data_IF_442766631746
#
_entry.id   IF_442766631746
#
_cell.length_a   1.000
_cell.length_b   1.000
_cell.length_c   1.000
_cell.angle_alpha   90.00
_cell.angle_beta   90.00
_cell.angle_gamma   90.00
#
_symmetry.space_group_name_H-M   'P 1'
#
loop_
_entity.id
_entity.type
_entity.pdbx_description
1 polymer ?
#
# COMPACT_ATOMS: atom_id res chain seq x y z
N UNK A 1 18.35 -20.40 -13.05
CA UNK A 1 18.64 -21.12 -14.16
C UNK A 1 17.47 -21.95 -14.91
N UNK A 2 17.93 -22.55 -16.25
CA UNK A 2 16.79 -23.61 -17.27
C UNK A 2 17.07 -24.69 -16.58
N UNK A 3 16.06 -25.18 -15.59
CA UNK A 3 16.28 -26.94 -16.19
C UNK A 3 17.07 -27.60 -17.22
N UNK A 4 17.76 -28.50 -16.94
CA UNK A 4 18.69 -29.45 -18.00
C UNK A 4 17.36 -30.50 -18.90
N UNK A 5 18.01 -30.35 -19.97
CA UNK A 5 17.16 -31.15 -20.57
C UNK A 5 16.49 -32.72 -20.62
N UNK A 6 16.50 -33.41 -19.20
CA UNK A 6 16.69 -34.60 -18.53
C UNK A 6 14.93 -34.64 -18.59
N UNK A 7 14.45 -35.55 -18.60
CA UNK A 7 12.99 -35.92 -17.94
C UNK A 7 13.07 -35.74 -16.03
N UNK A 8 12.96 -35.01 -15.32
CA UNK A 8 13.11 -35.15 -14.07
C UNK A 8 11.60 -35.73 -13.73
N UNK A 9 11.77 -35.99 -12.57
CA UNK A 9 10.86 -36.14 -11.76
C UNK A 9 9.73 -35.33 -11.21
N UNK A 10 8.74 -35.44 -11.14
CA UNK A 10 7.59 -34.55 -11.42
C UNK A 10 7.84 -34.18 -9.70
N UNK A 11 7.96 -34.49 -8.96
CA UNK A 11 8.59 -33.44 -7.35
C UNK A 11 9.70 -32.28 -7.59
N UNK A 12 10.25 -32.60 -8.44
CA UNK A 12 11.70 -31.54 -8.47
C UNK A 12 11.12 -30.60 -9.42
N UNK A 13 10.08 -30.84 -10.66
CA UNK A 13 9.97 -30.04 -11.39
C UNK A 13 8.41 -29.18 -11.06
N UNK A 14 7.99 -29.53 -9.88
CA UNK A 14 7.10 -28.82 -9.12
C UNK A 14 7.49 -28.09 -7.99
N UNK A 15 8.73 -28.35 -7.42
CA UNK A 15 9.66 -27.90 -6.02
C UNK A 15 10.67 -26.68 -7.38
N UNK A 16 10.69 -26.68 -8.55
CA UNK A 16 11.62 -25.45 -9.32
C UNK A 16 10.52 -24.79 -9.82
N UNK A 17 9.08 -24.93 -10.14
CA UNK A 17 8.20 -23.84 -10.45
C UNK A 17 7.63 -23.10 -9.37
N UNK A 18 7.62 -23.43 -7.92
CA UNK A 18 7.62 -23.05 -6.76
C UNK A 18 8.79 -21.87 -6.44
N UNK A 19 9.98 -22.13 -6.51
CA UNK A 19 10.88 -21.43 -6.63
C UNK A 19 11.20 -20.64 -7.49
N UNK A 20 10.70 -20.86 -8.94
CA UNK A 20 10.69 -19.75 -9.49
C UNK A 20 9.26 -19.08 -9.49
N UNK A 21 7.93 -19.53 -8.92
CA UNK A 21 7.41 -18.22 -8.97
C UNK A 21 7.78 -17.51 -7.97
N UNK A 22 7.72 -17.85 -6.50
CA UNK A 22 8.29 -16.94 -5.33
C UNK A 22 9.93 -15.97 -5.75
N UNK A 23 10.66 -16.80 -6.70
CA UNK A 23 11.65 -15.48 -7.62
C UNK A 23 10.70 -14.43 -8.33
N UNK A 24 9.92 -15.08 -9.14
CA UNK A 24 9.28 -14.19 -10.08
C UNK A 24 8.25 -12.71 -9.50
N UNK A 25 7.52 -13.37 -8.27
CA UNK A 25 6.97 -12.49 -6.99
C UNK A 25 7.70 -11.09 -6.53
N UNK A 26 8.57 -12.11 -6.06
CA UNK A 26 9.71 -11.11 -5.14
C UNK A 26 10.46 -9.83 -6.16
N UNK A 27 10.60 -10.29 -7.87
CA UNK A 27 11.26 -9.61 -8.43
C UNK A 27 10.46 -8.17 -9.43
N UNK A 28 8.70 -8.79 -9.47
CA UNK A 28 7.97 -8.25 -9.65
C UNK A 28 7.58 -6.85 -8.10
N UNK A 29 7.62 -7.05 -6.81
CA UNK A 29 7.49 -6.34 -6.20
C UNK A 29 8.47 -5.41 -5.87
N UNK A 30 9.53 -6.05 -6.72
CA UNK A 30 11.10 -4.96 -6.47
C UNK A 30 11.24 -4.18 -7.22
N UNK A 31 10.74 -4.58 -8.50
CA UNK A 31 10.84 -3.48 -9.76
C UNK A 31 9.45 -3.02 -9.98
N UNK A 32 8.02 -2.71 -9.35
CA UNK A 32 7.45 -2.23 -9.51
C UNK A 32 7.55 -0.99 -8.48
N UNK A 33 8.65 -0.44 -7.31
CA UNK A 33 8.56 -0.10 -6.20
C UNK A 33 7.59 0.20 -5.33
N UNK A 34 6.21 -0.72 -5.68
CA UNK A 34 5.08 -0.40 -4.83
C UNK A 34 5.07 -1.66 -3.47
N UNK A 35 6.16 -2.18 -3.55
CA UNK A 35 5.55 -3.07 -1.93
C UNK A 35 5.50 -2.13 -0.98
N UNK A 36 4.41 -2.71 0.02
CA UNK A 36 4.74 -1.69 0.93
C UNK A 36 5.84 -2.21 2.22
N UNK A 37 6.31 -2.00 3.07
CA UNK A 37 7.32 -2.12 3.87
C UNK A 37 6.85 -3.87 4.35
N UNK A 38 5.56 -4.37 4.65
CA UNK A 38 5.35 -5.62 5.14
C UNK A 38 4.95 -6.53 3.88
N UNK A 39 4.81 -6.24 2.56
CA UNK A 39 4.83 -7.29 1.34
C UNK A 39 6.65 -7.29 1.33
N UNK A 40 7.11 -6.57 0.90
CA UNK A 40 8.92 -6.67 0.81
C UNK A 40 9.44 -7.88 2.05
N UNK A 41 9.15 -7.34 3.55
CA UNK A 41 9.42 -8.36 4.14
C UNK A 41 8.76 -9.70 4.13
N UNK A 42 7.45 -9.86 4.20
CA UNK A 42 6.84 -11.16 3.40
C UNK A 42 7.35 -12.19 2.37
N UNK A 43 7.73 -10.99 1.29
CA UNK A 43 8.49 -11.60 -0.26
C UNK A 43 9.66 -12.29 0.63
N UNK A 44 10.74 -11.50 1.00
CA UNK A 44 12.22 -12.07 1.81
C UNK A 44 12.04 -12.91 2.76
N UNK A 45 10.96 -12.73 3.91
CA UNK A 45 10.93 -14.02 4.34
C UNK A 45 10.79 -15.54 3.96
N UNK A 46 9.81 -15.32 2.91
CA UNK A 46 9.04 -16.53 1.91
C UNK A 46 10.09 -17.09 1.03
N UNK A 47 11.43 -16.04 0.43
CA UNK A 47 11.86 -16.80 -0.34
C UNK A 47 13.21 -16.85 0.27
N UNK A 48 13.76 -17.18 1.72
CA UNK A 48 14.17 -17.60 3.15
C UNK A 48 13.31 -18.83 3.19
N UNK A 49 12.69 -18.96 3.84
CA UNK A 49 11.96 -19.85 4.75
C UNK A 49 11.31 -20.97 3.68
N UNK A 50 11.15 -20.51 2.68
CA UNK A 50 9.94 -21.93 1.19
C UNK A 50 11.42 -22.33 0.51
N UNK A 51 12.12 -21.45 0.13
CA UNK A 51 13.21 -21.66 -0.83
C UNK A 51 14.17 -22.56 -0.46
N UNK A 52 14.80 -22.51 0.56
CA UNK A 52 15.69 -22.65 1.01
C UNK A 52 15.77 -24.42 1.43
N UNK A 53 14.16 -24.74 2.12
CA UNK A 53 14.42 -25.76 2.49
C UNK A 53 14.04 -26.66 1.08
N UNK A 54 13.15 -26.16 0.14
CA UNK A 54 13.08 -26.96 -1.21
C UNK A 54 14.40 -26.71 -1.92
N UNK A 55 15.63 -26.17 -1.68
CA UNK A 55 16.58 -26.48 -2.36
C UNK A 55 17.54 -27.71 -1.45
N UNK A 56 17.44 -27.44 -0.54
CA UNK A 56 18.12 -28.46 0.27
C UNK A 56 17.41 -30.38 0.09
N UNK A 57 16.07 -30.38 -0.13
CA UNK A 57 15.13 -31.18 -0.59
C UNK A 57 15.57 -31.78 -2.35
N UNK A 58 15.82 -30.64 -3.38
CA UNK A 58 16.32 -31.06 -4.05
C UNK A 58 17.56 -31.97 -4.28
N UNK A 59 18.49 -31.26 -3.57
CA UNK A 59 19.82 -31.96 -3.27
C UNK A 59 20.02 -33.36 -2.93
N UNK A 60 18.59 -33.99 -1.90
CA UNK A 60 18.39 -34.94 -1.58
C UNK A 60 17.66 -35.98 -2.75
N UNK A 61 16.95 -35.35 -3.53
CA UNK A 61 16.36 -35.94 -4.48
C UNK A 61 17.23 -36.49 -5.70
N UNK A 62 18.06 -35.95 -5.84
CA UNK A 62 19.49 -36.04 -6.73
C UNK A 62 19.71 -35.05 -7.84
N UNK A 63 19.08 -33.88 -7.40
CA UNK A 63 19.50 -33.20 -8.14
C UNK A 63 20.92 -32.12 -7.98
N UNK A 64 21.50 -32.04 -9.50
CA UNK A 64 23.10 -31.65 -9.11
C UNK A 64 23.41 -30.25 -8.15
N UNK A 65 24.29 -30.33 -8.05
CA UNK A 65 24.43 -29.51 -6.33
C UNK A 65 25.05 -27.74 -7.02
N UNK A 66 25.56 -28.20 -8.26
CA UNK A 66 25.95 -27.20 -9.04
C UNK A 66 24.83 -26.19 -9.44
N UNK A 67 23.43 -26.89 -9.72
CA UNK A 67 22.22 -26.45 -9.99
C UNK A 67 21.68 -25.42 -8.76
N UNK A 68 21.37 -26.47 -7.74
CA UNK A 68 21.08 -25.77 -6.68
C UNK A 68 21.86 -24.66 -5.83
N UNK A 69 23.18 -25.12 -6.01
CA UNK A 69 24.10 -23.75 -5.66
C UNK A 69 23.73 -22.51 -6.98
N UNK A 70 23.57 -22.50 -8.02
CA UNK A 70 23.12 -21.85 -8.98
C UNK A 70 22.02 -20.68 -8.68
N UNK A 71 20.79 -21.54 -8.56
CA UNK A 71 19.80 -21.00 -7.44
C UNK A 71 19.80 -20.32 -6.61
N UNK A 72 20.45 -20.55 -5.83
CA UNK A 72 20.47 -20.00 -4.46
C UNK A 72 21.67 -18.52 -4.61
N UNK A 73 22.68 -18.84 -5.61
CA UNK A 73 23.64 -17.71 -5.66
C UNK A 73 22.52 -16.88 -6.41
N UNK A 74 21.07 -16.56 -6.79
CA UNK A 74 20.58 -15.60 -7.50
C UNK A 74 19.45 -15.04 -6.70
N UNK A 75 19.21 -16.11 -5.70
CA UNK A 75 17.56 -16.05 -5.02
C UNK A 75 18.42 -15.40 -3.95
N UNK A 76 19.56 -15.47 -3.21
CA UNK A 76 20.10 -14.64 -2.13
C UNK A 76 20.26 -13.41 -2.02
N UNK A 77 20.91 -12.75 -3.19
CA UNK A 77 20.86 -11.21 -3.65
C UNK A 77 19.40 -10.59 -3.57
N UNK A 78 18.40 -11.00 -4.04
CA UNK A 78 17.33 -11.06 -4.46
C UNK A 78 16.54 -10.52 -3.10
N UNK A 79 16.64 -11.47 -2.17
CA UNK A 79 16.27 -11.51 -1.05
C UNK A 79 16.33 -10.48 0.15
N UNK A 80 17.63 -10.64 0.08
CA UNK A 80 18.94 -9.24 0.80
C UNK A 80 18.25 -8.56 0.40
N UNK A 81 18.28 -8.05 -0.89
CA UNK A 81 17.40 -6.43 -1.29
C UNK A 81 16.11 -6.30 -1.22
N UNK A 82 15.24 -7.49 -0.95
CA UNK A 82 14.30 -7.35 -0.69
C UNK A 82 14.05 -6.85 0.82
N UNK A 83 14.86 -7.15 1.44
CA UNK A 83 15.01 -6.85 2.95
C UNK A 83 15.44 -5.31 2.98
N UNK A 84 16.44 -5.29 2.56
CA UNK A 84 16.64 -3.60 2.45
C UNK A 84 16.02 -2.55 2.24
N UNK A 85 15.14 -3.33 1.03
CA UNK A 85 14.01 -1.89 0.56
C UNK A 85 12.77 -2.04 1.29
N UNK A 86 12.85 -3.06 1.90
CA UNK A 86 11.68 -2.95 3.42
C UNK A 86 12.02 -1.90 4.61
N UNK A 87 13.49 -2.09 5.36
CA UNK A 87 13.91 -1.50 5.78
C UNK A 87 14.11 0.20 5.58
N UNK A 88 14.15 0.22 4.15
CA UNK A 88 14.37 1.70 3.88
C UNK A 88 12.69 2.46 3.97
N UNK A 89 11.59 1.97 3.31
CA UNK A 89 10.71 1.37 3.14
C UNK A 89 9.48 1.83 4.59
N UNK A 90 10.61 1.19 6.06
CA UNK A 90 9.70 1.59 7.30
C UNK A 90 9.96 3.15 7.46
N UNK A 91 11.23 3.90 7.20
CA UNK A 91 10.86 5.22 7.29
C UNK A 91 10.44 6.05 6.87
N UNK A 92 9.49 5.64 6.05
CA UNK A 92 9.01 6.80 4.46
C UNK A 92 7.81 6.89 4.92
N UNK A 93 6.79 6.00 5.39
CA UNK A 93 5.10 5.80 5.33
C UNK A 93 4.73 7.04 6.63
N UNK A 94 5.73 6.46 7.61
CA UNK A 94 5.34 7.29 8.47
C UNK A 94 5.83 8.26 9.17
N UNK A 95 6.40 9.46 8.27
CA UNK A 95 6.71 10.97 8.70
C UNK A 95 5.61 11.85 8.13
N UNK A 96 4.78 11.51 7.47
CA UNK A 96 3.75 12.05 6.82
C UNK A 96 2.12 11.59 6.77
N UNK A 97 2.04 11.07 7.88
CA UNK A 97 0.43 11.16 8.24
C UNK A 97 0.01 11.71 10.06
N UNK A 98 -0.07 13.01 9.52
CA UNK A 98 -0.53 14.25 10.69
C UNK A 98 -1.95 13.63 10.60
N UNK A 99 -2.49 12.59 11.77
CA UNK A 99 -3.76 12.86 12.32
C UNK A 99 -4.04 13.92 12.72
N UNK A 100 -5.01 14.29 11.91
CA UNK A 100 -5.59 15.28 12.18
C UNK A 100 -7.39 15.53 12.63
N UNK A 101 -7.55 15.93 13.96
CA UNK A 101 -8.46 15.65 14.62
C UNK A 101 -9.66 16.36 13.78
N UNK A 102 -10.58 15.93 13.57
CA UNK A 102 -11.73 16.29 12.67
C UNK A 102 -12.91 17.48 13.47
N UNK A 103 -12.55 17.17 14.92
CA UNK A 103 -13.67 17.88 15.61
C UNK A 103 -12.71 18.02 16.83
N UNK A 104 -13.05 19.19 17.10
CA UNK A 104 -12.33 19.80 18.48
C UNK A 104 -13.23 19.93 19.61
N UNK A 105 -13.48 19.78 20.60
CA UNK A 105 -14.62 19.70 21.36
C UNK A 105 -14.13 20.95 22.96
N UNK A 106 -14.97 22.32 22.75
CA UNK A 106 -14.89 23.25 23.38
C UNK A 106 -15.06 23.46 24.51
N UNK A 107 -15.07 23.31 25.61
CA UNK A 107 -15.63 24.00 26.64
C UNK A 107 -15.75 25.14 27.06
N UNK A 108 -16.92 25.88 26.90
CA UNK A 108 -16.85 27.20 27.20
C UNK A 108 -16.98 27.72 28.51
N UNK A 109 -17.18 26.87 29.78
CA UNK A 109 -17.78 27.34 30.69
C UNK A 109 -19.09 27.48 31.66
N UNK A 110 -19.77 27.75 30.56
CA UNK A 110 -21.36 27.46 30.34
C UNK A 110 -22.33 26.66 30.24
N UNK A 111 -23.34 26.55 31.65
CA UNK A 111 -24.19 25.38 31.29
C UNK A 111 -24.63 24.94 30.22
N UNK A 112 -24.36 23.51 29.63
CA UNK A 112 -24.94 23.02 28.24
C UNK A 112 -23.78 21.86 27.64
N UNK A 113 -24.08 21.70 26.79
CA UNK A 113 -23.21 20.45 25.54
C UNK A 113 -21.71 21.43 25.19
N UNK A 114 -20.95 20.87 25.28
CA UNK A 114 -19.63 21.12 24.50
C UNK A 114 -19.90 21.67 23.34
N UNK A 115 -18.93 22.70 22.58
CA UNK A 115 -19.41 23.24 21.32
C UNK A 115 -18.09 22.55 20.47
N UNK A 116 -19.01 21.36 19.55
CA UNK A 116 -17.73 21.03 18.35
C UNK A 116 -17.16 21.76 17.88
N UNK A 117 -16.04 22.26 17.57
CA UNK A 117 -15.60 22.89 16.69
C UNK A 117 -15.08 22.34 15.46
N UNK A 118 -15.43 22.28 13.73
CA UNK A 118 -14.76 21.48 12.98
C UNK A 118 -13.62 22.42 12.80
N UNK A 119 -12.37 21.68 12.30
CA UNK A 119 -11.39 21.67 11.70
C UNK A 119 -11.39 22.64 10.29
N UNK A 120 -11.12 24.01 10.28
CA UNK A 120 -11.20 24.42 8.99
C UNK A 120 -10.52 24.26 8.08
N UNK A 121 -8.94 23.64 8.31
CA UNK A 121 -8.70 22.98 6.59
C UNK A 121 -8.93 21.71 6.30
N UNK A 122 -9.48 21.03 7.43
CA UNK A 122 -10.00 19.67 6.74
C UNK A 122 -11.25 20.07 6.38
N UNK A 123 -12.14 21.21 6.27
CA UNK A 123 -12.94 21.64 5.62
C UNK A 123 -12.85 22.26 4.06
N UNK A 124 -11.44 22.97 4.11
CA UNK A 124 -11.21 23.56 2.79
C UNK A 124 -10.65 22.57 2.10
N UNK A 125 -9.62 21.30 2.21
CA UNK A 125 -9.07 19.97 1.94
C UNK A 125 -10.24 19.15 1.42
N UNK A 126 -11.51 19.03 2.40
CA UNK A 126 -12.20 18.26 2.12
C UNK A 126 -13.59 18.72 0.99
N UNK A 127 -13.63 19.93 0.56
CA UNK A 127 -14.40 20.64 -0.19
C UNK A 127 -13.73 21.45 -1.74
N UNK A 128 -12.00 20.67 -1.56
CA UNK A 128 -11.67 21.53 -2.73
C UNK A 128 -12.41 20.97 -3.93
N UNK A 129 -11.73 21.54 -5.06
CA UNK A 129 -12.73 21.28 -6.53
C UNK A 129 -12.16 20.23 -7.39
N UNK A 130 -10.94 19.09 -6.71
CA UNK A 130 -10.59 18.22 -7.39
C UNK A 130 -11.47 17.17 -6.19
N UNK A 131 -12.41 17.37 -5.47
CA UNK A 131 -12.22 16.09 -4.46
C UNK A 131 -14.04 16.13 -4.68
N UNK A 132 -14.55 15.28 -5.21
CA UNK A 132 -15.96 14.85 -5.18
C UNK A 132 -16.81 14.24 -4.06
N UNK A 133 -16.71 14.95 -3.10
CA UNK A 133 -17.49 14.77 -1.29
C UNK A 133 -18.48 15.66 -1.06
N UNK A 134 -19.87 14.63 -0.98
CA UNK A 134 -21.10 15.04 -1.19
C UNK A 134 -21.38 15.74 0.86
N UNK A 135 -21.74 16.66 1.00
CA UNK A 135 -21.89 17.99 1.98
C UNK A 135 -22.34 16.65 3.59
N UNK A 136 -23.51 15.86 2.55
CA UNK A 136 -24.52 14.89 3.93
C UNK A 136 -22.86 13.44 4.41
N UNK A 137 -22.16 13.38 3.30
CA UNK A 137 -21.16 12.27 3.72
C UNK A 137 -20.12 12.54 4.49
N UNK A 138 -19.52 14.29 4.34
CA UNK A 138 -18.52 14.42 5.48
C UNK A 138 -19.28 14.97 6.61
N UNK A 139 -20.57 15.53 6.85
CA UNK A 139 -21.46 15.37 7.70
C UNK A 139 -21.53 14.37 8.99
N UNK A 140 -21.79 13.38 8.15
CA UNK A 140 -21.89 11.98 8.99
C UNK A 140 -20.61 11.59 8.86
N UNK A 141 -19.50 11.49 8.66
CA UNK A 141 -18.21 11.20 9.42
C UNK A 141 -17.90 12.35 10.12
N UNK A 142 -18.13 13.47 10.17
CA UNK A 142 -18.03 14.14 11.67
C UNK A 142 -18.75 14.46 12.17
N UNK A 143 -19.70 13.38 12.30
CA UNK A 143 -21.25 13.53 13.30
C UNK A 143 -21.59 13.95 13.64
N UNK A 144 -21.83 15.28 13.04
CA UNK A 144 -22.99 16.92 13.19
C UNK A 144 -23.99 16.58 11.52
N UNK A 145 -24.91 17.45 12.19
CA UNK A 145 -25.63 17.53 11.04
C UNK A 145 -25.51 18.98 10.06
N UNK A 146 -26.05 18.22 8.66
CA UNK A 146 -25.77 18.81 7.52
C UNK A 146 -25.82 20.26 7.37
N UNK A 147 -26.97 21.02 8.42
CA UNK A 147 -27.39 22.28 8.42
C UNK A 147 -26.42 23.14 9.13
N UNK A 148 -25.83 22.08 10.62
CA UNK A 148 -24.48 22.94 11.14
C UNK A 148 -23.18 22.59 10.55
N UNK A 149 -23.03 21.70 9.25
CA UNK A 149 -22.06 21.66 8.75
C UNK A 149 -22.05 23.27 7.77
N UNK A 150 -23.44 23.09 7.08
CA UNK A 150 -23.09 24.59 6.18
C UNK A 150 -23.28 25.93 7.02
N UNK A 151 -23.88 26.01 8.16
CA UNK A 151 -23.51 27.35 8.47
C UNK A 151 -22.12 27.34 9.34
N UNK A 152 -21.33 26.35 9.24
CA UNK A 152 -19.85 26.58 9.31
C UNK A 152 -18.97 26.43 8.50
N UNK A 153 -19.80 26.11 7.18
CA UNK A 153 -18.66 26.55 5.83
C UNK A 153 -19.03 27.84 5.92
N UNK A 154 -20.19 28.31 6.03
CA UNK A 154 -20.50 29.71 5.36
C UNK A 154 -19.57 30.38 6.63
N UNK A 155 -19.32 30.17 7.42
CA UNK A 155 -18.86 30.99 8.48
C UNK A 155 -17.53 31.06 8.06
N UNK A 156 -16.67 30.14 7.86
CA UNK A 156 -15.08 29.92 7.26
C UNK A 156 -15.26 30.27 6.24
N UNK A 157 -16.27 31.17 5.13
CA UNK A 157 -16.08 31.10 3.82
C UNK A 157 -15.92 29.99 2.79
N UNK A 158 -16.09 28.71 3.42
CA UNK A 158 -15.64 28.14 2.20
C UNK A 158 -17.10 27.44 1.34
N UNK A 159 -16.91 27.56 -0.02
CA UNK A 159 -17.62 27.48 -0.80
C UNK A 159 -17.63 26.23 -2.05
N UNK A 160 -18.15 25.44 -2.04
CA UNK A 160 -17.84 24.23 -2.95
C UNK A 160 -18.15 24.09 -4.14
N UNK A 161 -17.10 24.50 -5.16
CA UNK A 161 -16.96 24.94 -6.25
C UNK A 161 -16.56 23.26 -7.21
N UNK A 162 -17.01 23.55 -8.65
CA UNK A 162 -16.30 22.33 -9.43
C UNK A 162 -15.52 23.30 -9.98
N UNK A 163 -14.42 22.05 -10.56
CA UNK A 163 -13.07 22.75 -11.74
C UNK A 163 -14.05 22.57 -12.95
N UNK A 164 -13.90 24.01 -13.73
CA UNK A 164 -14.22 24.07 -15.26
C UNK A 164 -13.93 22.85 -15.71
N UNK A 165 -14.64 21.77 -16.20
CA UNK A 165 -14.88 20.90 -17.30
C UNK A 165 -14.33 21.60 -18.47
N UNK A 166 -12.82 21.45 -18.85
CA UNK A 166 -12.64 21.76 -20.65
C UNK A 166 -13.08 20.78 -21.73
N UNK A 167 -13.63 21.49 -22.83
CA UNK A 167 -13.83 20.76 -23.84
C UNK A 167 -13.46 19.31 -24.25
N UNK A 168 -11.77 19.84 -23.73
CA UNK A 168 -10.74 18.59 -24.00
C UNK A 168 -11.35 17.34 -23.61
N UNK A 169 -12.01 17.60 -22.09
CA UNK A 169 -12.43 16.69 -21.12
C UNK A 169 -13.50 15.79 -21.33
N UNK A 170 -14.24 16.80 -22.32
CA UNK A 170 -15.61 15.93 -22.87
C UNK A 170 -15.90 15.15 -23.73
N UNK A 171 -15.15 15.39 -24.50
CA UNK A 171 -14.44 14.67 -25.81
C UNK A 171 -13.90 13.46 -25.37
N UNK A 172 -13.08 13.68 -24.25
CA UNK A 172 -12.65 11.82 -23.42
C UNK A 172 -13.62 11.14 -23.04
N UNK A 173 -14.82 11.31 -22.99
CA UNK A 173 -16.27 11.02 -22.35
C UNK A 173 -17.09 10.06 -23.83
N UNK A 174 -16.50 10.32 -25.00
CA UNK A 174 -17.83 9.96 -26.02
C UNK A 174 -16.34 8.83 -26.94
#
# INVERSE_FOLDING_TARGET
PPLPHAPWPPNVVLAYQRIKGAFDYGLTLFEHETGNEHQLTAASEGLVNDVVPLLDQLELDGVPRAFTEACANVIGPLACELKLAALAAQGIDRRNVVFVDPVEEIHTGKRGRPEKRVNVDLMKEAFASDRNISKKAFAASLGIHRTVLAKKMKAAGIKKKYDPMTDEDLDAFV
#
